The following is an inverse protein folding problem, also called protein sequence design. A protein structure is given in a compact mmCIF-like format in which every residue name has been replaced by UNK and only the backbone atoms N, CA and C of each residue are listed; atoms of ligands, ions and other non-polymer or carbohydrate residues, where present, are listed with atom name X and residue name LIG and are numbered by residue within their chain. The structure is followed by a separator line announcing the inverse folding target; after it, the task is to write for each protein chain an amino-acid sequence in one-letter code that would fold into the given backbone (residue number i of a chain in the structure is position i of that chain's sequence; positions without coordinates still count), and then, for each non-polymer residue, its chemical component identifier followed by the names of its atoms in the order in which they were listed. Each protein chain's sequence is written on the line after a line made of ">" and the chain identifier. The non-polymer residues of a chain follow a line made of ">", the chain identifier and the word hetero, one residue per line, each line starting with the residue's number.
data_IF_016266439032
#
_entry.id   IF_016266439032
#
_cell.length_a   1.000
_cell.length_b   1.000
_cell.length_c   1.000
_cell.angle_alpha   90.00
_cell.angle_beta   90.00
_cell.angle_gamma   90.00
#
_symmetry.space_group_name_H-M   'P 1'
#
loop_
_entity.id
_entity.type
_entity.pdbx_description
1 polymer ?
#
# COMPACT_ATOMS: atom_id res chain seq x y z
N UNK A 1 -6.57 15.11 -16.69
CA UNK A 1 -6.90 14.07 -15.22
C UNK A 1 -5.83 14.05 -14.28
N UNK A 2 -5.57 14.38 -12.90
CA UNK A 2 -4.33 14.95 -12.26
C UNK A 2 -3.96 14.27 -10.70
N UNK A 3 -2.90 12.41 -11.25
CA UNK A 3 -3.70 12.10 -9.76
C UNK A 3 -1.80 11.50 -9.97
N UNK A 4 -1.53 11.47 -9.14
CA UNK A 4 -0.23 10.56 -8.41
C UNK A 4 0.11 10.06 -7.57
N UNK A 5 0.27 8.70 -7.79
CA UNK A 5 0.54 7.50 -6.53
C UNK A 5 2.18 7.85 -6.77
N UNK A 6 3.02 7.78 -5.71
CA UNK A 6 4.29 7.51 -5.25
C UNK A 6 4.41 6.47 -4.50
N UNK A 7 5.39 5.32 -4.96
CA UNK A 7 6.03 4.09 -4.08
C UNK A 7 6.73 3.89 -4.32
N UNK A 8 7.45 2.76 -3.53
CA UNK A 8 8.97 2.18 -3.78
C UNK A 8 8.87 0.44 -4.15
N UNK A 9 9.37 -0.16 -4.81
CA UNK A 9 9.92 -1.72 -4.65
C UNK A 9 10.80 -2.01 -3.24
N UNK A 10 10.32 -2.61 -2.67
CA UNK A 10 10.50 -3.57 -1.53
C UNK A 10 11.12 -5.22 -2.22
N UNK A 11 12.09 -5.59 -1.74
CA UNK A 11 12.80 -6.77 -2.07
C UNK A 11 13.90 -7.72 -2.01
N UNK A 12 14.41 -8.93 -2.19
CA UNK A 12 15.52 -9.12 -1.44
C UNK A 12 16.71 -8.57 -2.58
N UNK A 13 16.67 -7.88 -3.35
CA UNK A 13 17.37 -7.38 -4.45
C UNK A 13 17.23 -5.57 -4.48
N UNK A 14 16.53 -5.30 -3.67
CA UNK A 14 16.05 -3.95 -3.93
C UNK A 14 16.88 -2.87 -3.26
N UNK A 15 17.55 -2.09 -3.40
CA UNK A 15 18.10 -0.75 -3.07
C UNK A 15 17.40 0.01 -1.69
N UNK A 16 16.22 -0.95 -1.41
CA UNK A 16 15.52 0.11 -0.09
C UNK A 16 16.39 0.92 0.84
N UNK A 17 15.86 2.03 1.41
CA UNK A 17 16.33 2.72 2.71
C UNK A 17 16.77 1.42 4.31
N UNK A 18 17.93 1.33 4.03
CA UNK A 18 18.91 0.35 4.44
C UNK A 18 18.08 -0.44 5.86
N UNK A 19 17.54 0.69 6.71
CA UNK A 19 17.08 0.32 7.82
C UNK A 19 15.28 0.55 8.46
N UNK A 20 14.43 0.81 7.40
CA UNK A 20 13.50 0.85 6.99
C UNK A 20 12.74 -0.45 6.77
N UNK A 21 13.38 -1.44 5.38
CA UNK A 21 12.71 -2.19 4.78
C UNK A 21 13.18 -3.54 5.34
N UNK A 22 13.93 -3.73 6.54
CA UNK A 22 14.05 -5.09 6.85
C UNK A 22 13.35 -5.50 7.80
N UNK A 23 12.82 -4.35 9.25
CA UNK A 23 11.33 -4.69 9.75
C UNK A 23 10.11 -4.48 9.19
N UNK A 24 9.81 -4.15 8.44
CA UNK A 24 9.03 -3.46 7.57
C UNK A 24 8.41 -5.07 6.38
N UNK A 25 9.66 -5.39 6.07
CA UNK A 25 9.82 -7.00 5.25
C UNK A 25 9.48 -7.98 6.19
N UNK A 26 10.27 -8.05 7.10
CA UNK A 26 9.96 -9.12 7.92
C UNK A 26 8.26 -8.90 8.15
N UNK A 27 7.09 -7.80 8.60
CA UNK A 27 6.28 -7.97 9.14
C UNK A 27 5.32 -8.31 8.12
N UNK A 28 5.67 -8.10 6.92
CA UNK A 28 4.86 -7.97 5.60
C UNK A 28 5.04 -9.18 4.92
N UNK A 29 5.72 -10.29 5.24
CA UNK A 29 6.42 -11.52 4.81
C UNK A 29 5.28 -12.78 5.44
N UNK A 30 5.50 -11.85 7.33
CA UNK A 30 4.62 -12.59 8.30
C UNK A 30 3.31 -12.77 7.84
N UNK A 31 2.80 -11.39 7.39
CA UNK A 31 1.27 -11.35 7.09
C UNK A 31 0.43 -11.95 6.12
N UNK A 32 1.54 -11.38 4.87
CA UNK A 32 1.08 -11.89 3.29
C UNK A 32 2.21 -13.20 2.97
N UNK A 33 2.71 -13.69 3.06
CA UNK A 33 3.87 -15.07 3.21
C UNK A 33 4.68 -14.37 1.62
N UNK A 34 4.49 -12.68 1.33
CA UNK A 34 5.30 -12.30 -0.05
C UNK A 34 6.71 -12.05 0.69
N UNK A 35 7.54 -11.64 -0.42
CA UNK A 35 8.97 -10.93 -0.03
C UNK A 35 9.16 -10.17 -0.98
N UNK A 36 8.55 -10.23 -1.88
CA UNK A 36 8.28 -8.70 -2.92
C UNK A 36 7.10 -8.05 -2.85
N UNK A 37 7.35 -6.76 -2.49
CA UNK A 37 5.91 -6.00 -2.44
C UNK A 37 6.14 -4.28 -2.62
N UNK A 38 5.40 -3.08 -3.46
CA UNK A 38 5.81 -2.03 -3.44
C UNK A 38 5.26 -1.08 -2.10
N UNK A 39 6.02 -0.45 -1.33
CA UNK A 39 5.46 0.70 -0.07
C UNK A 39 5.16 1.72 -1.24
N UNK A 40 3.75 1.91 -1.68
CA UNK A 40 2.81 3.25 -1.73
C UNK A 40 3.00 4.41 -0.68
N UNK A 41 3.73 5.37 -0.69
CA UNK A 41 3.56 6.26 0.65
C UNK A 41 2.59 7.53 0.47
N UNK A 42 2.29 7.75 -0.96
CA UNK A 42 1.52 8.92 -1.18
C UNK A 42 0.27 8.37 -2.39
N UNK A 43 -0.83 8.74 -2.33
CA UNK A 43 -1.70 8.72 -3.78
C UNK A 43 -2.92 9.88 -3.91
N UNK A 44 -2.45 10.69 -4.15
CA UNK A 44 -3.19 12.28 -4.29
C UNK A 44 -3.76 12.07 -5.66
N UNK A 45 -5.24 11.31 -5.35
CA UNK A 45 -6.33 11.40 -6.04
C UNK A 45 -7.46 12.64 -5.76
N UNK A 46 -8.31 13.62 -6.62
CA UNK A 46 -9.06 14.68 -6.13
C UNK A 46 -10.14 13.99 -5.98
N UNK A 47 -10.57 14.83 -4.71
CA UNK A 47 -11.59 14.04 -4.06
C UNK A 47 -13.03 14.12 -4.67
N UNK A 48 -13.28 13.38 -5.31
CA UNK A 48 -14.48 12.91 -6.60
C UNK A 48 -14.99 11.66 -6.33
N UNK A 49 -16.11 11.29 -6.28
CA UNK A 49 -16.72 10.14 -6.21
C UNK A 49 -16.36 9.22 -6.78
N UNK A 50 -16.05 9.80 -8.00
CA UNK A 50 -15.72 8.89 -9.46
C UNK A 50 -14.34 8.77 -9.98
N UNK A 51 -13.54 9.34 -9.00
CA UNK A 51 -12.33 8.78 -8.80
C UNK A 51 -11.94 8.17 -8.13
N UNK A 52 -12.81 6.95 -7.53
CA UNK A 52 -12.47 5.43 -6.93
C UNK A 52 -11.57 4.74 -8.03
N UNK A 53 -12.36 4.90 -9.06
CA UNK A 53 -11.39 3.97 -10.26
C UNK A 53 -10.25 4.52 -10.91
N UNK A 54 -10.06 5.64 -10.42
CA UNK A 54 -8.62 6.17 -11.20
C UNK A 54 -7.56 5.76 -10.11
N UNK A 55 -7.71 6.32 -8.90
CA UNK A 55 -6.78 5.73 -7.56
C UNK A 55 -6.76 4.39 -7.81
N UNK A 56 -7.70 3.30 -7.93
CA UNK A 56 -7.31 1.84 -8.02
C UNK A 56 -6.56 1.84 -9.28
N UNK A 57 -6.83 2.34 -10.90
CA UNK A 57 -5.80 2.49 -11.86
C UNK A 57 -4.85 3.05 -11.63
N UNK A 58 -4.33 3.62 -11.12
CA UNK A 58 -3.12 4.70 -10.67
C UNK A 58 -1.98 3.43 -10.18
N UNK A 59 -2.68 2.45 -8.91
CA UNK A 59 -2.18 1.90 -7.98
C UNK A 59 -2.02 0.83 -8.83
N UNK A 60 -2.31 0.34 -9.91
CA UNK A 60 -2.56 -0.72 -10.45
C UNK A 60 -1.42 -0.90 -11.43
N UNK A 61 -1.20 0.65 -12.02
CA UNK A 61 -0.40 0.78 -13.42
C UNK A 61 1.01 0.70 -12.21
N UNK A 62 1.07 1.68 -10.85
CA UNK A 62 2.52 1.53 -10.02
C UNK A 62 2.55 0.27 -9.89
N UNK A 63 1.89 -1.03 -9.43
CA UNK A 63 2.31 -2.29 -9.36
C UNK A 63 3.00 -3.14 -10.49
N UNK A 64 2.47 -2.83 -11.77
CA UNK A 64 2.32 -2.99 -13.05
C UNK A 64 3.57 -2.67 -13.27
N UNK A 65 4.02 -0.88 -12.96
CA UNK A 65 5.38 -0.45 -13.84
C UNK A 65 6.30 -1.13 -12.71
N UNK A 66 6.26 -1.70 -11.47
CA UNK A 66 7.27 -2.00 -10.56
C UNK A 66 7.31 -3.75 -10.00
N UNK A 67 6.35 -4.27 -11.02
CA UNK A 67 6.43 -5.77 -11.37
C UNK A 67 6.12 -6.15 -9.72
N UNK A 68 5.42 -5.74 -9.22
CA UNK A 68 4.80 -6.15 -7.80
C UNK A 68 3.61 -6.74 -7.76
N UNK A 69 2.79 -7.72 -7.14
CA UNK A 69 1.82 -8.01 -7.11
C UNK A 69 0.58 -7.75 -5.82
N UNK A 70 1.68 -6.92 -5.03
CA UNK A 70 1.27 -6.87 -3.99
C UNK A 70 1.84 -5.33 -3.71
N UNK A 71 0.83 -4.53 -3.06
CA UNK A 71 0.91 -3.12 -2.60
C UNK A 71 0.47 -2.89 -0.90
N UNK A 72 1.51 -2.31 -0.81
CA UNK A 72 1.51 -1.65 1.18
C UNK A 72 1.60 -0.39 1.28
N UNK A 73 0.94 0.24 2.43
CA UNK A 73 0.93 1.85 2.37
C UNK A 73 0.63 1.43 4.16
N UNK A 74 1.13 2.69 4.60
CA UNK A 74 1.39 3.12 6.08
C UNK A 74 0.81 4.40 6.60
N UNK A 75 -0.40 4.31 7.12
CA UNK A 75 -1.10 5.20 7.35
C UNK A 75 -0.87 5.70 8.92
N UNK A 76 -0.99 6.84 9.71
CA UNK A 76 -1.61 7.16 10.88
C UNK A 76 -2.43 7.09 11.30
N UNK A 77 -2.37 6.30 12.04
CA UNK A 77 -3.77 5.33 13.25
C UNK A 77 -4.71 6.65 13.17
N UNK A 78 -4.86 7.57 13.35
CA UNK A 78 -5.30 8.76 13.47
C UNK A 78 -5.87 9.74 12.31
N UNK A 79 -5.20 9.25 11.44
CA UNK A 79 -5.96 9.67 9.77
C UNK A 79 -7.03 8.74 9.42
N UNK A 80 -7.80 8.99 9.81
CA UNK A 80 -8.91 8.01 9.84
C UNK A 80 -9.86 8.86 8.28
N UNK A 81 -9.95 9.62 7.43
CA UNK A 81 -10.22 9.88 6.23
C UNK A 81 -8.88 8.99 5.83
N UNK A 82 -7.50 9.36 5.60
CA UNK A 82 -7.05 8.35 4.54
C UNK A 82 -7.37 6.68 4.94
N UNK A 83 -7.76 6.06 5.65
CA UNK A 83 -8.06 4.77 6.29
C UNK A 83 -9.27 4.48 5.49
N UNK A 84 -10.30 5.52 5.38
CA UNK A 84 -11.69 5.59 5.21
C UNK A 84 -11.61 5.27 3.74
N UNK A 85 -10.73 6.70 2.89
CA UNK A 85 -9.90 6.60 1.70
C UNK A 85 -9.94 4.73 0.69
N UNK A 86 -8.44 4.58 1.14
CA UNK A 86 -7.99 3.24 1.27
C UNK A 86 -8.83 1.57 1.17
N UNK A 87 -9.46 1.90 2.27
CA UNK A 87 -10.38 0.89 2.25
C UNK A 87 -11.77 1.03 1.81
N UNK A 88 -11.86 2.10 0.91
CA UNK A 88 -13.21 2.35 0.06
C UNK A 88 -12.54 1.84 -1.49
N UNK A 89 -11.40 1.79 -1.84
CA UNK A 89 -10.32 1.31 -3.05
C UNK A 89 -10.22 0.37 -2.60
N UNK A 90 -10.43 -0.59 -1.60
CA UNK A 90 -9.98 -1.93 -1.71
C UNK A 90 -8.70 -2.33 -0.98
N UNK A 91 -8.52 -1.52 -0.29
CA UNK A 91 -7.05 -1.73 0.48
C UNK A 91 -7.66 -2.73 2.04
N UNK A 92 -6.92 -3.70 1.93
CA UNK A 92 -7.44 -4.10 3.46
C UNK A 92 -6.32 -3.91 4.63
N UNK A 93 -7.22 -3.33 5.94
CA UNK A 93 -6.14 -3.06 7.33
C UNK A 93 -6.00 -4.15 7.69
N UNK A 94 -4.15 -4.55 8.18
CA UNK A 94 -3.50 -5.47 8.90
C UNK A 94 -3.51 -5.08 10.09
N UNK A 95 -3.78 -3.49 10.95
CA UNK A 95 -3.40 -3.61 11.95
C UNK A 95 -2.40 -2.08 12.27
N UNK A 96 -2.22 -2.40 13.32
CA UNK A 96 -1.02 -1.58 13.62
C UNK A 96 0.10 -2.20 13.74
N UNK A 97 1.30 -1.84 13.31
CA UNK A 97 2.94 -2.08 13.15
C UNK A 97 3.26 -1.56 14.44
N UNK A 98 3.79 -2.41 15.33
CA UNK A 98 4.56 -1.96 16.24
C UNK A 98 6.03 -2.14 16.22
N UNK A 99 7.10 -1.77 16.02
CA UNK A 99 8.71 -1.78 16.11
C UNK A 99 8.94 -1.06 14.76
N UNK A 100 8.75 0.04 14.21
CA UNK A 100 9.20 0.86 13.25
C UNK A 100 9.25 1.91 13.67
N UNK A 101 10.60 2.48 13.39
CA UNK A 101 10.85 3.79 13.82
C UNK A 101 9.80 4.65 13.55
N UNK A 102 9.66 5.24 14.69
CA UNK A 102 8.61 6.45 14.38
C UNK A 102 7.77 6.98 15.87
N UNK A 103 6.86 8.04 16.27
CA UNK A 103 6.60 7.85 17.63
C UNK A 103 5.28 7.51 17.78
N UNK A 104 4.37 7.13 16.80
CA UNK A 104 3.56 6.45 16.94
C UNK A 104 3.24 5.14 16.02
N UNK A 105 2.36 3.72 15.93
CA UNK A 105 2.59 2.62 15.22
C UNK A 105 1.73 2.94 14.55
N UNK A 106 2.46 3.00 13.05
CA UNK A 106 1.30 3.19 11.86
C UNK A 106 0.68 1.70 11.06
N UNK A 107 -1.19 2.49 10.72
CA UNK A 107 -1.91 1.18 10.33
C UNK A 107 -1.39 0.72 9.22
N UNK A 108 -1.49 -0.28 8.67
CA UNK A 108 -0.70 -1.21 7.75
C UNK A 108 -1.78 -1.47 6.93
N UNK A 109 -1.68 -1.58 5.71
CA UNK A 109 -2.69 -1.48 4.64
C UNK A 109 -2.47 -1.94 3.52
N UNK A 110 -2.75 -3.40 3.20
CA UNK A 110 -2.85 -3.47 1.62
C UNK A 110 -3.26 -4.01 0.83
N UNK A 111 -2.92 -4.34 -0.23
CA UNK A 111 -3.96 -4.25 -1.66
C UNK A 111 -2.98 -5.29 -2.46
N UNK A 112 -3.94 -6.52 -2.81
CA UNK A 112 -3.56 -7.32 -3.77
C UNK A 112 -4.14 -7.34 -5.08
N UNK A 113 -3.46 -7.47 -6.16
CA UNK A 113 -3.62 -7.03 -7.48
C UNK A 113 -4.49 -8.77 -7.57
N UNK A 114 -4.02 -9.83 -7.16
CA UNK A 114 -4.61 -11.22 -7.28
C UNK A 114 -6.02 -11.36 -7.02
N UNK A 115 -6.22 -10.54 -5.73
CA UNK A 115 -7.94 -10.62 -5.06
C UNK A 115 -8.59 -10.15 -5.64
N UNK A 116 -8.09 -9.82 -6.45
CA UNK A 116 -9.06 -8.27 -7.43
C UNK A 116 -9.44 -8.99 -8.60
N UNK A 117 -9.40 -10.43 -8.97
CA UNK A 117 -10.36 -11.01 -9.76
C UNK A 117 -11.77 -11.88 -9.21
N UNK A 118 -11.76 -11.57 -8.02
CA UNK A 118 -13.05 -12.66 -7.40
C UNK A 118 -14.30 -11.62 -6.35
N UNK A 119 -13.85 -10.41 -7.55
CA UNK A 119 -15.37 -9.54 -6.85
C UNK A 119 -16.40 -10.16 -7.99
N UNK A 120 -17.57 -10.71 -8.12
CA UNK A 120 -18.48 -11.44 -9.14
C UNK A 120 -19.16 -9.98 -9.66
N UNK A 121 -19.32 -9.37 -10.90
CA UNK A 121 -20.20 -8.05 -11.59
C UNK A 121 -21.86 -8.51 -10.76
#
# INVERSE_FOLDING_TARGET
>A
MVGCAFGFPVGPDGSGRRGFDGTLRGIIHRLTSRARFVVITQVVAHPHAQHRAIARRLQQRLLTDLHSCLGVTLLHPADQAGQAAFSSWGWQNMGEVVGLPGAVAPCVLTLSVEGLALAPR
#
